data_IF_088321045971
#
_entry.id   IF_088321045971
#
_cell.length_a   1.000
_cell.length_b   1.000
_cell.length_c   1.000
_cell.angle_alpha   90.00
_cell.angle_beta   90.00
_cell.angle_gamma   90.00
#
_symmetry.space_group_name_H-M   'P 1'
#
loop_
_entity.id
_entity.type
_entity.pdbx_description
1 polymer ?
#
# COMPACT_ATOMS: atom_id res chain seq x y z
N UNK A 1 -10.33 10.65 -7.49
CA UNK A 1 -9.17 10.58 -7.71
C UNK A 1 -8.44 11.95 -7.89
N UNK A 2 -9.23 12.97 -8.13
CA UNK A 2 -8.64 14.49 -8.52
C UNK A 2 -8.71 15.24 -7.30
N UNK A 3 -9.44 14.70 -5.98
CA UNK A 3 -9.04 15.10 -4.99
C UNK A 3 -8.09 15.22 -4.10
N UNK A 4 -7.18 13.54 -4.45
CA UNK A 4 -5.58 13.42 -4.02
C UNK A 4 -4.46 14.09 -4.88
N UNK A 5 -4.90 14.09 -6.24
CA UNK A 5 -3.88 14.84 -7.50
C UNK A 5 -3.88 16.70 -6.61
N UNK A 6 -4.78 16.86 -6.24
CA UNK A 6 -5.25 18.79 -6.00
C UNK A 6 -4.73 18.80 -4.95
N UNK A 7 -4.93 17.98 -3.73
CA UNK A 7 -4.30 18.42 -2.66
C UNK A 7 -2.58 17.87 -3.00
N UNK A 8 -2.24 17.07 -3.54
CA UNK A 8 -0.68 16.87 -3.83
C UNK A 8 -0.48 18.20 -4.43
N UNK A 9 -0.44 18.58 -5.49
CA UNK A 9 -0.58 20.11 -5.73
C UNK A 9 -0.24 21.25 -4.93
N UNK A 10 -1.26 21.43 -4.15
CA UNK A 10 -1.27 22.51 -3.34
C UNK A 10 -0.30 22.29 -2.03
N UNK A 11 -0.24 21.04 -1.31
CA UNK A 11 0.51 21.31 -0.32
C UNK A 11 1.92 20.06 -0.26
N UNK A 12 2.06 19.36 -1.26
CA UNK A 12 3.11 18.54 -1.46
C UNK A 12 3.94 19.35 -2.02
N UNK A 13 5.21 19.05 -1.99
CA UNK A 13 6.85 19.54 -1.96
C UNK A 13 7.68 18.91 -2.74
N UNK A 14 7.69 18.96 -3.62
CA UNK A 14 9.18 17.95 -4.67
C UNK A 14 10.38 18.70 -3.55
N UNK A 15 11.27 17.38 -3.32
CA UNK A 15 12.51 17.75 -2.47
C UNK A 15 13.26 17.15 -3.56
N UNK A 16 14.79 18.02 -3.37
CA UNK A 16 15.79 17.14 -4.10
C UNK A 16 16.10 16.17 -4.41
N UNK A 17 16.62 15.35 -5.74
CA UNK A 17 15.75 13.51 -5.67
C UNK A 17 15.00 13.06 -5.93
N UNK A 18 13.76 14.26 -6.35
CA UNK A 18 12.49 13.87 -7.12
C UNK A 18 11.57 13.14 -6.13
N UNK A 19 12.01 13.53 -4.83
CA UNK A 19 11.33 12.99 -3.53
C UNK A 19 9.81 14.00 -3.68
N UNK A 20 8.77 13.51 -3.59
CA UNK A 20 7.52 14.00 -2.98
C UNK A 20 7.30 13.93 -1.81
N UNK A 21 7.20 15.12 -1.26
CA UNK A 21 7.01 15.29 -0.06
C UNK A 21 5.55 15.74 0.69
N UNK A 22 4.85 14.86 1.61
CA UNK A 22 3.22 14.93 1.62
C UNK A 22 3.19 14.78 3.00
N UNK A 23 3.83 14.90 3.96
CA UNK A 23 3.54 14.93 5.06
C UNK A 23 2.69 15.40 5.65
N UNK A 24 2.01 16.50 5.12
CA UNK A 24 0.85 17.35 5.60
C UNK A 24 -0.64 16.73 5.41
N UNK A 25 -0.26 15.32 4.76
CA UNK A 25 -1.71 14.81 4.28
C UNK A 25 -1.92 13.12 4.85
N UNK A 26 -0.60 12.85 4.43
CA UNK A 26 -0.44 11.21 4.38
C UNK A 26 0.79 10.26 5.62
N UNK A 27 1.84 10.98 5.66
CA UNK A 27 2.74 10.66 6.44
C UNK A 27 3.20 10.93 7.34
N UNK A 28 2.58 11.91 8.02
CA UNK A 28 2.91 12.39 9.24
C UNK A 28 2.10 12.71 9.62
N UNK A 29 1.48 14.20 9.17
CA UNK A 29 0.01 14.41 9.26
C UNK A 29 -1.43 13.63 7.77
N UNK A 30 -2.25 13.17 8.83
CA UNK A 30 -3.04 12.62 8.55
C UNK A 30 -4.24 13.04 8.03
N UNK A 31 -4.95 13.32 6.78
CA UNK A 31 -6.28 13.62 6.47
C UNK A 31 -7.04 13.06 6.22
N UNK A 32 -7.95 13.00 7.28
CA UNK A 32 -9.01 11.63 7.02
C UNK A 32 -10.16 11.47 6.30
N UNK A 33 -10.36 13.14 5.96
CA UNK A 33 -11.48 13.16 4.67
C UNK A 33 -11.11 12.87 3.62
N UNK A 34 -9.54 13.26 3.24
CA UNK A 34 -8.65 13.21 1.96
C UNK A 34 -8.76 11.09 1.73
N UNK A 35 -8.62 11.09 3.12
CA UNK A 35 -8.50 9.40 3.11
C UNK A 35 -9.88 8.68 2.80
N UNK A 36 -11.18 9.45 2.54
CA UNK A 36 -11.83 8.71 2.79
C UNK A 36 -12.80 8.98 1.12
N UNK A 37 -12.68 10.08 0.61
CA UNK A 37 -12.32 10.31 -0.73
C UNK A 37 -11.81 9.87 -1.91
N UNK A 38 -10.23 9.07 -1.18
CA UNK A 38 -9.27 8.14 -2.07
C UNK A 38 -9.85 6.57 -1.73
N UNK A 39 -10.93 6.36 -0.70
CA UNK A 39 -11.40 4.99 -0.03
C UNK A 39 -12.28 4.93 -1.44
N UNK A 40 -13.38 6.09 -1.42
CA UNK A 40 -14.92 5.63 -2.13
C UNK A 40 -14.06 5.30 -3.59
N UNK A 41 -13.13 5.91 -4.04
CA UNK A 41 -12.71 5.95 -5.13
C UNK A 41 -12.03 3.96 -5.62
N UNK A 42 -11.68 3.74 -4.84
CA UNK A 42 -11.19 2.63 -4.83
C UNK A 42 -11.89 1.82 -4.41
N UNK A 43 -12.89 1.71 -4.01
CA UNK A 43 -14.42 0.81 -4.18
C UNK A 43 -14.71 0.67 -5.15
N UNK A 44 -15.29 1.80 -5.96
CA UNK A 44 -15.90 1.18 -7.32
C UNK A 44 -14.61 0.88 -8.33
N UNK A 45 -13.28 1.05 -7.80
CA UNK A 45 -12.54 0.60 -9.05
C UNK A 45 -12.49 -0.98 -8.94
N UNK A 46 -12.39 -1.13 -7.75
CA UNK A 46 -12.09 -2.92 -7.26
C UNK A 46 -13.58 -3.39 -7.07
N UNK A 47 -14.13 -3.14 -7.08
CA UNK A 47 -15.62 -3.54 -6.79
C UNK A 47 -15.77 -5.09 -7.38
N UNK A 48 -15.39 -5.02 -8.83
CA UNK A 48 -15.37 -6.46 -9.45
C UNK A 48 -13.69 -7.49 -9.39
N UNK A 49 -12.89 -6.85 -8.55
CA UNK A 49 -12.08 -7.60 -7.87
C UNK A 49 -12.57 -8.81 -6.96
N UNK A 50 -13.71 -8.31 -6.49
CA UNK A 50 -14.32 -9.09 -5.14
C UNK A 50 -13.58 -9.03 -3.58
N UNK A 51 -12.31 -8.28 -3.30
CA UNK A 51 -11.88 -8.34 -2.36
C UNK A 51 -12.40 -9.18 -1.07
N UNK A 52 -11.73 -10.41 -0.03
CA UNK A 52 -12.23 -10.75 1.15
C UNK A 52 -11.64 -10.20 2.46
N UNK A 53 -10.10 -9.58 2.03
CA UNK A 53 -9.04 -9.01 2.44
C UNK A 53 -8.12 -7.73 2.12
N UNK A 54 -7.85 -6.84 2.89
CA UNK A 54 -7.06 -5.23 2.41
C UNK A 54 -5.80 -5.88 3.14
N UNK A 55 -4.77 -5.78 2.37
CA UNK A 55 -3.41 -6.00 3.14
C UNK A 55 -2.23 -4.64 2.72
N UNK A 56 -1.94 -4.68 3.51
CA UNK A 56 -0.22 -2.75 4.03
C UNK A 56 0.91 -3.26 4.58
N UNK A 57 1.24 -2.30 4.55
CA UNK A 57 2.37 -2.26 5.22
C UNK A 57 2.40 -1.25 6.21
N UNK A 58 2.86 -1.36 7.18
CA UNK A 58 3.29 -0.24 8.41
C UNK A 58 4.35 0.87 7.88
N UNK A 59 3.98 1.89 8.45
CA UNK A 59 2.79 2.38 9.27
C UNK A 59 1.84 3.67 8.34
N UNK A 60 2.52 4.39 7.14
CA UNK A 60 1.57 5.05 6.65
C UNK A 60 0.48 4.65 5.50
N UNK A 61 0.65 3.70 5.14
CA UNK A 61 -0.45 2.74 4.48
C UNK A 61 -1.38 1.95 5.39
N UNK A 62 -1.52 2.16 6.45
CA UNK A 62 -2.78 1.96 7.40
C UNK A 62 -3.86 2.60 7.50
N UNK A 63 -3.50 3.87 7.03
CA UNK A 63 -4.92 4.89 7.02
C UNK A 63 -5.68 4.69 6.11
N UNK A 64 -5.32 5.08 4.51
CA UNK A 64 -6.27 4.37 3.77
C UNK A 64 -6.63 3.08 3.35
N UNK A 65 -6.08 1.84 4.01
CA UNK A 65 -6.47 0.70 3.80
C UNK A 65 -7.53 0.89 5.12
N UNK A 66 -7.50 1.12 5.99
CA UNK A 66 -8.50 1.10 7.24
C UNK A 66 -9.54 1.84 6.57
N UNK A 67 -9.27 3.28 5.95
CA UNK A 67 -10.44 3.82 5.73
C UNK A 67 -10.80 2.36 3.92
N UNK A 68 -10.40 2.64 3.68
CA UNK A 68 -11.21 1.21 2.76
C UNK A 68 -11.43 0.00 3.18
N UNK A 69 -11.15 -0.58 4.02
CA UNK A 69 -11.39 -1.61 4.92
C UNK A 69 -13.43 -1.39 5.73
N UNK A 70 -12.06 -0.29 6.29
CA UNK A 70 -14.08 0.39 6.90
C UNK A 70 -15.22 0.41 5.76
N UNK A 71 -14.98 0.90 4.83
CA UNK A 71 -15.97 0.73 3.68
C UNK A 71 -16.63 0.00 2.86
N UNK A 72 -15.82 -0.94 2.54
CA UNK A 72 -16.08 -2.03 1.61
C UNK A 72 -16.47 -3.20 2.71
N UNK A 73 -16.36 -2.92 3.99
CA UNK A 73 -16.53 -3.67 5.58
C UNK A 73 -15.58 -5.30 5.08
N UNK A 74 -14.55 -4.63 4.99
CA UNK A 74 -13.21 -5.81 4.59
C UNK A 74 -12.03 -5.64 6.02
N UNK A 75 -12.14 -6.99 6.18
CA UNK A 75 -10.66 -7.17 7.70
C UNK A 75 -9.61 -6.40 6.92
N UNK A 76 -9.14 -5.62 7.59
CA UNK A 76 -7.42 -5.18 7.34
C UNK A 76 -6.17 -5.37 7.94
N UNK A 77 -5.28 -6.38 7.00
CA UNK A 77 -4.01 -6.95 8.18
C UNK A 77 -2.75 -5.70 7.52
N UNK A 78 -1.84 -5.71 8.26
CA UNK A 78 -0.95 -5.24 7.76
C UNK A 78 0.65 -5.90 8.25
N UNK A 79 1.25 -5.72 7.28
CA UNK A 79 2.19 -6.34 7.70
C UNK A 79 3.27 -5.39 8.12
N UNK A 80 4.39 -6.11 8.83
CA UNK A 80 5.16 -5.51 10.36
C UNK A 80 6.67 -5.84 9.93
N UNK A 81 7.46 -4.72 10.13
CA UNK A 81 8.99 -4.88 9.36
C UNK A 81 10.09 -5.00 10.41
N UNK A 82 9.19 -5.35 12.04
CA UNK A 82 10.03 -6.02 12.68
C UNK A 82 9.08 -7.35 13.51
N UNK A 83 9.62 -8.36 13.87
CA UNK A 83 9.39 -9.25 14.39
C UNK A 83 8.55 -9.22 15.61
N UNK A 84 7.49 -9.38 16.29
CA UNK A 84 6.80 -9.21 17.45
C UNK A 84 7.33 -10.80 18.10
N UNK A 85 8.02 -10.56 19.20
CA UNK A 85 8.01 -12.03 20.42
C UNK A 85 6.74 -12.88 20.52
N UNK A 86 5.48 -12.31 20.08
CA UNK A 86 4.11 -13.03 20.60
C UNK A 86 3.93 -13.52 19.03
N UNK A 87 4.75 -13.46 18.27
CA UNK A 87 4.26 -14.36 16.32
C UNK A 87 4.82 -15.54 16.54
N UNK A 88 4.38 -16.80 16.66
CA UNK A 88 5.05 -18.39 16.14
C UNK A 88 4.98 -18.33 14.70
N UNK A 89 3.83 -18.70 14.13
CA UNK A 89 3.89 -18.63 12.70
C UNK A 89 3.69 -17.38 11.57
N UNK A 90 4.57 -17.24 10.74
CA UNK A 90 4.37 -15.98 9.80
C UNK A 90 4.74 -16.03 8.48
N UNK A 91 4.31 -15.31 7.07
CA UNK A 91 4.58 -15.34 5.84
C UNK A 91 5.89 -14.28 6.42
N UNK A 92 6.90 -14.05 5.14
CA UNK A 92 7.78 -13.23 5.30
C UNK A 92 8.41 -12.88 4.09
N UNK A 93 8.91 -11.68 3.72
CA UNK A 93 9.56 -11.41 2.57
C UNK A 93 10.91 -10.64 2.74
N UNK A 94 11.79 -10.13 2.30
CA UNK A 94 12.79 -8.85 2.55
C UNK A 94 12.92 -7.90 1.36
N UNK A 95 12.52 -6.64 1.66
CA UNK A 95 12.51 -5.81 0.77
C UNK A 95 13.58 -4.40 1.09
N UNK A 96 14.40 -4.20 0.01
CA UNK A 96 15.04 -3.07 -0.05
C UNK A 96 14.87 -1.93 0.30
N UNK A 97 15.19 -1.00 0.52
CA UNK A 97 14.98 0.22 0.69
C UNK A 97 15.99 1.44 -0.04
N UNK A 98 15.20 1.61 -1.92
CA UNK A 98 16.29 2.02 -2.12
C UNK A 98 16.94 3.79 -1.72
N UNK A 99 16.31 4.42 -1.59
CA UNK A 99 17.11 5.95 -0.89
C UNK A 99 17.24 5.55 0.64
N UNK A 100 17.25 4.15 1.09
CA UNK A 100 18.50 4.40 2.66
C UNK A 100 19.42 3.04 2.38
N UNK A 101 19.27 2.38 1.23
CA UNK A 101 20.33 1.42 1.04
C UNK A 101 20.03 -0.34 2.16
N UNK A 102 19.24 0.13 2.91
CA UNK A 102 18.76 -0.36 4.34
C UNK A 102 17.78 -1.91 3.39
N UNK A 103 17.78 -3.21 3.69
CA UNK A 103 16.87 -4.09 3.73
C UNK A 103 15.86 -4.28 4.62
N UNK A 104 14.73 -4.49 4.78
CA UNK A 104 13.92 -4.64 5.78
C UNK A 104 13.50 -6.16 5.60
N UNK A 105 12.71 -6.94 6.65
CA UNK A 105 12.17 -8.09 6.71
C UNK A 105 10.64 -7.47 6.99
N UNK A 106 9.72 -7.84 5.99
CA UNK A 106 8.14 -7.63 6.18
C UNK A 106 7.71 -8.74 6.60
N UNK A 107 7.03 -8.90 7.51
CA UNK A 107 6.37 -10.18 8.15
C UNK A 107 4.92 -10.02 8.43
N UNK A 108 3.86 -11.28 7.51
CA UNK A 108 2.39 -11.20 8.35
C UNK A 108 2.51 -12.96 8.76
N UNK A 109 1.67 -12.87 10.26
CA UNK A 109 0.78 -13.78 10.86
C UNK A 109 0.11 -14.60 10.06
N UNK A 110 0.83 -15.90 9.89
CA UNK A 110 -0.26 -16.68 9.12
C UNK A 110 -2.03 -17.41 9.49
N UNK A 111 -1.68 -16.90 10.80
CA UNK A 111 -3.35 -16.69 11.55
C UNK A 111 -4.57 -15.62 10.83
N UNK A 112 -3.51 -14.37 9.99
CA UNK A 112 -4.55 -13.69 9.26
C UNK A 112 -4.80 -13.46 7.74
N UNK A 113 -4.02 -14.46 7.06
CA UNK A 113 -4.14 -14.22 6.08
C UNK A 113 -3.70 -16.04 5.17
N UNK A 114 -4.71 -16.64 4.83
CA UNK A 114 -5.03 -17.75 4.19
C UNK A 114 -4.97 -17.91 2.59
N UNK A 115 -4.93 -19.36 2.28
CA UNK A 115 -4.91 -19.80 0.33
C UNK A 115 -6.33 -19.39 0.22
N UNK A 116 -7.47 -18.64 0.81
CA UNK A 116 -8.89 -18.71 0.29
C UNK A 116 -8.73 -17.18 0.59
N UNK A 117 -8.07 -16.29 0.94
CA UNK A 117 -8.55 -14.84 0.69
C UNK A 117 -8.11 -14.14 -0.77
N UNK A 118 -8.86 -13.64 -0.89
CA UNK A 118 -8.70 -12.42 -2.18
C UNK A 118 -8.33 -11.45 -1.68
N UNK A 119 -7.17 -10.83 -1.65
CA UNK A 119 -6.36 -9.76 -1.45
C UNK A 119 -6.49 -8.99 -2.09
N UNK A 120 -6.70 -7.23 -1.36
CA UNK A 120 -6.12 -6.31 -2.00
C UNK A 120 -5.18 -5.40 -1.58
N UNK A 121 -4.27 -4.73 -2.39
CA UNK A 121 -3.17 -4.36 -1.34
C UNK A 121 -3.38 -3.14 -1.89
N UNK A 122 -3.11 -2.21 -0.58
CA UNK A 122 -2.87 -0.97 -0.09
C UNK A 122 -1.58 -0.40 0.12
N UNK A 123 -1.29 0.51 -0.48
CA UNK A 123 -0.17 1.34 0.32
C UNK A 123 -0.06 2.57 -0.03
N UNK A 124 0.87 3.56 1.21
CA UNK A 124 0.98 5.24 0.12
C UNK A 124 1.68 5.58 -0.38
N UNK A 125 2.75 4.80 -0.83
CA UNK A 125 3.56 5.07 -2.22
C UNK A 125 4.25 3.74 -2.96
N UNK A 126 4.53 3.51 -3.72
CA UNK A 126 5.09 2.54 -4.66
C UNK A 126 6.20 3.20 -5.19
N UNK A 127 7.28 3.25 -4.97
CA UNK A 127 8.51 3.16 -5.68
C UNK A 127 9.29 1.97 -6.78
N UNK A 128 9.27 2.40 -8.13
CA UNK A 128 9.37 1.85 -8.68
C UNK A 128 11.06 1.49 -8.79
N UNK A 129 11.87 0.54 -8.93
CA UNK A 129 13.43 0.12 -9.36
C UNK A 129 13.18 -0.32 -10.92
N UNK A 130 13.86 0.26 -11.59
CA UNK A 130 14.31 0.27 -13.40
C UNK A 130 14.52 -1.32 -13.36
N UNK A 131 14.64 -2.32 -12.61
CA UNK A 131 14.95 -3.50 -13.00
C UNK A 131 14.09 -4.42 -13.64
N UNK A 132 14.02 -5.01 -15.11
CA UNK A 132 13.15 -5.65 -15.83
C UNK A 132 13.32 -7.34 -14.66
N UNK A 133 11.57 -7.28 -14.51
CA UNK A 133 11.43 -9.05 -14.46
C UNK A 133 11.11 -8.93 -12.41
N UNK A 134 10.49 -7.59 -12.13
CA UNK A 134 10.33 -7.75 -10.69
C UNK A 134 8.38 -7.69 -10.56
N UNK A 135 7.96 -8.52 -10.87
CA UNK A 135 6.37 -9.16 -10.85
C UNK A 135 6.68 -8.90 -9.30
N UNK A 136 5.59 -7.67 -8.86
CA UNK A 136 5.56 -7.64 -7.86
C UNK A 136 5.18 -8.74 -6.29
N UNK A 137 5.94 -8.92 -5.67
CA UNK A 137 5.87 -10.23 -4.92
C UNK A 137 6.33 -10.06 -3.97
N UNK A 138 4.81 -10.01 -2.81
CA UNK A 138 5.03 -9.80 -1.56
C UNK A 138 4.92 -10.72 -0.58
N UNK A 139 5.97 -11.32 0.29
CA UNK A 139 5.69 -12.25 1.70
C UNK A 139 5.28 -13.73 0.13
N UNK A 140 5.94 -13.84 -1.08
CA UNK A 140 5.87 -14.70 -1.69
C UNK A 140 4.46 -15.00 -2.20
N UNK A 141 3.66 -13.89 -2.04
CA UNK A 141 2.39 -13.27 -2.86
C UNK A 141 2.33 -13.26 -4.17
N UNK A 142 2.26 -13.08 -5.18
CA UNK A 142 2.12 -13.33 -6.53
C UNK A 142 1.34 -12.38 -7.06
N UNK A 143 1.38 -10.68 -7.38
CA UNK A 143 0.67 -10.39 -8.24
C UNK A 143 0.33 -10.10 -9.18
N UNK A 144 -1.21 -10.06 -9.30
CA UNK A 144 -2.11 -10.32 -10.98
C UNK A 144 -2.49 -8.76 -10.86
N UNK A 145 -2.49 -8.20 -11.97
CA UNK A 145 -3.27 -6.99 -12.49
C UNK A 145 -2.60 -5.47 -11.64
N UNK A 146 -1.21 -5.14 -11.54
CA UNK A 146 -0.91 -3.70 -11.02
C UNK A 146 -1.63 -2.99 -11.58
N UNK A 147 -2.91 -2.04 -10.70
CA UNK A 147 -2.91 -0.80 -11.69
C UNK A 147 -2.43 0.37 -11.03
N UNK A 148 -2.14 0.84 -12.30
CA UNK A 148 -0.98 2.13 -12.17
C UNK A 148 -1.86 3.58 -12.60
N UNK A 149 -1.65 4.33 -11.28
CA UNK A 149 -2.76 5.67 -11.44
C UNK A 149 -2.30 6.73 -12.62
N UNK A 150 -0.80 6.43 -13.41
CA UNK A 150 -0.65 7.30 -14.93
C UNK A 150 0.69 6.62 -14.95
N UNK A 151 1.36 6.22 -16.36
CA UNK A 151 2.67 5.95 -16.56
C UNK A 151 3.39 7.01 -16.65
N UNK A 152 3.29 7.88 -16.15
CA UNK A 152 3.98 9.10 -16.80
C UNK A 152 4.57 9.88 -15.29
N UNK A 153 4.00 9.51 -14.21
CA UNK A 153 4.52 10.22 -13.00
C UNK A 153 5.03 9.33 -11.79
N UNK A 154 5.96 9.49 -11.66
CA UNK A 154 6.57 8.76 -10.46
C UNK A 154 6.45 9.49 -8.93
N UNK A 155 5.01 9.38 -8.42
CA UNK A 155 5.15 8.93 -7.35
C UNK A 155 3.99 9.48 -6.78
N UNK A 156 3.15 8.44 -6.73
CA UNK A 156 2.28 8.41 -5.44
C UNK A 156 1.07 6.91 -6.01
N UNK A 157 1.70 5.21 -5.79
CA UNK A 157 0.69 4.59 -6.11
C UNK A 157 -0.10 3.80 -5.01
N UNK A 158 -1.09 3.17 -5.73
CA UNK A 158 -1.41 1.80 -4.70
C UNK A 158 -1.17 0.67 -5.53
N UNK A 159 -0.46 -0.33 -4.93
CA UNK A 159 -0.32 -1.74 -5.57
C UNK A 159 -1.79 -2.66 -5.17
N UNK A 160 -2.81 -3.47 -6.17
CA UNK A 160 -3.18 -4.61 -6.05
C UNK A 160 -2.47 -5.60 -6.18
N UNK A 161 -2.54 -6.15 -5.05
CA UNK A 161 -2.30 -7.80 -5.60
C UNK A 161 -3.69 -8.39 -5.37
N UNK A 162 -4.55 -9.40 -6.29
CA UNK A 162 -5.08 -10.35 -6.52
C UNK A 162 -4.70 -11.55 -5.74
N UNK A 163 -4.79 -12.11 -5.27
CA UNK A 163 -4.10 -14.08 -4.91
C UNK A 163 -5.33 -14.46 -4.72
#
# INVERSE_FOLDING_TARGET
MKALINRILQDGRCLDGGILKVDRFINHQMDPYLMKQVAVEFMDRFAEAHPTKILTVEASGIAPAVMLGYNMELPVVFAKKKKPSTMGGFYSTTVRSFTKQNEYTLIISKEYLTAEDRVLFIDDFLAYSNYPGLGITFCGIRCENPFFLDSSAASAWVAICVA
#
